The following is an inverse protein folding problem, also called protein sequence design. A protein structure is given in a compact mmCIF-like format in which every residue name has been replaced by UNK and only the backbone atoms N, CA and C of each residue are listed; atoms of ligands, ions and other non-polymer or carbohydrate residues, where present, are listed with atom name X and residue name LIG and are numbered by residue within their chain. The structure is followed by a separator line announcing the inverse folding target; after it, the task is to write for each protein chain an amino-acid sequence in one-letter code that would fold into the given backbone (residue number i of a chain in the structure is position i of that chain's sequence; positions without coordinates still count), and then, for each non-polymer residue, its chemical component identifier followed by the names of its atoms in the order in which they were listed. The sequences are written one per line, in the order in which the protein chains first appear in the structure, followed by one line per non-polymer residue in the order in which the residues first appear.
data_IF_055393645371
#
_entry.id   IF_055393645371
#
_cell.length_a   1.000
_cell.length_b   1.000
_cell.length_c   1.000
_cell.angle_alpha   90.00
_cell.angle_beta   90.00
_cell.angle_gamma   90.00
#
_symmetry.space_group_name_H-M   'P 1'
#
loop_
_entity.id
_entity.type
_entity.pdbx_description
1 polymer ?
2 water ?
#
# COMPACT_ATOMS: atom_id res chain seq x y z
N UNK A 1 -16.84 1.11 -9.83
CA UNK A 1 -17.00 0.20 -8.71
C UNK A 1 -15.66 -0.37 -8.28
N UNK A 2 -15.28 -0.15 -7.01
CA UNK A 2 -13.98 -0.65 -6.54
C UNK A 2 -13.80 -2.15 -6.67
N UNK A 3 -14.85 -2.94 -6.39
CA UNK A 3 -14.73 -4.39 -6.54
C UNK A 3 -14.45 -4.77 -7.99
N UNK A 4 -15.12 -4.10 -8.93
CA UNK A 4 -14.93 -4.39 -10.35
C UNK A 4 -13.51 -4.04 -10.81
N UNK A 5 -13.03 -2.85 -10.44
CA UNK A 5 -11.68 -2.45 -10.84
C UNK A 5 -10.62 -3.36 -10.22
N UNK A 6 -10.90 -3.90 -9.04
CA UNK A 6 -9.97 -4.84 -8.41
C UNK A 6 -9.87 -6.12 -9.22
N UNK A 7 -10.98 -6.56 -9.81
CA UNK A 7 -10.96 -7.70 -10.72
C UNK A 7 -10.24 -7.36 -12.02
N UNK A 8 -10.61 -6.24 -12.65
CA UNK A 8 -9.98 -5.85 -13.91
C UNK A 8 -8.47 -5.75 -13.75
N UNK A 9 -8.02 -5.16 -12.65
CA UNK A 9 -6.60 -5.00 -12.43
C UNK A 9 -5.87 -6.26 -12.04
N UNK A 10 -6.58 -7.33 -11.70
CA UNK A 10 -5.90 -8.56 -11.36
C UNK A 10 -5.21 -8.54 -10.01
N UNK A 11 -5.79 -7.88 -9.03
CA UNK A 11 -5.24 -7.97 -7.69
C UNK A 11 -5.51 -9.36 -7.12
N UNK A 12 -4.56 -9.86 -6.34
CA UNK A 12 -4.66 -11.18 -5.74
C UNK A 12 -5.30 -11.13 -4.37
N UNK A 13 -5.07 -12.19 -3.61
CA UNK A 13 -5.61 -12.30 -2.26
C UNK A 13 -4.87 -11.37 -1.30
N UNK A 14 -5.51 -11.10 -0.17
CA UNK A 14 -4.88 -10.31 0.88
C UNK A 14 -3.83 -11.14 1.61
N UNK A 15 -2.64 -10.57 1.76
CA UNK A 15 -1.51 -11.23 2.39
C UNK A 15 -1.12 -10.51 3.67
N UNK A 16 -0.66 -11.28 4.66
CA UNK A 16 -0.12 -10.71 5.88
C UNK A 16 1.08 -9.83 5.57
N UNK A 17 1.23 -8.74 6.32
CA UNK A 17 2.46 -7.95 6.23
C UNK A 17 3.66 -8.87 6.32
N UNK A 18 4.66 -8.62 5.48
CA UNK A 18 5.88 -9.42 5.47
C UNK A 18 7.09 -8.52 5.27
N UNK A 19 8.28 -9.11 5.38
CA UNK A 19 9.51 -8.34 5.32
C UNK A 19 9.67 -7.64 3.97
N UNK A 20 9.30 -8.31 2.88
CA UNK A 20 9.43 -7.71 1.56
C UNK A 20 8.63 -6.41 1.48
N UNK A 21 7.38 -6.44 1.92
CA UNK A 21 6.55 -5.24 1.83
C UNK A 21 6.95 -4.21 2.87
N UNK A 22 7.39 -4.66 4.05
CA UNK A 22 7.86 -3.69 5.04
C UNK A 22 9.08 -2.93 4.53
N UNK A 23 9.99 -3.61 3.83
CA UNK A 23 11.15 -2.93 3.26
C UNK A 23 10.73 -1.93 2.19
N UNK A 24 9.73 -2.29 1.39
CA UNK A 24 9.24 -1.39 0.35
C UNK A 24 8.59 -0.15 0.96
N UNK A 25 7.78 -0.34 2.00
CA UNK A 25 7.19 0.79 2.71
C UNK A 25 8.28 1.68 3.29
N UNK A 26 9.31 1.09 3.91
CA UNK A 26 10.40 1.89 4.45
C UNK A 26 11.10 2.69 3.35
N UNK A 27 11.22 2.12 2.16
CA UNK A 27 11.91 2.80 1.07
C UNK A 27 11.20 4.08 0.65
N UNK A 28 9.88 4.16 0.86
CA UNK A 28 9.08 5.29 0.41
C UNK A 28 8.50 6.07 1.58
N UNK A 29 9.03 5.86 2.78
CA UNK A 29 8.50 6.53 3.97
C UNK A 29 8.43 8.04 3.87
N UNK A 30 9.42 8.75 3.31
CA UNK A 30 9.28 10.22 3.20
C UNK A 30 8.05 10.64 2.41
N UNK A 31 7.75 9.94 1.32
CA UNK A 31 6.56 10.26 0.54
C UNK A 31 5.29 9.94 1.30
N UNK A 32 5.29 8.84 2.06
CA UNK A 32 4.11 8.51 2.86
C UNK A 32 3.86 9.60 3.89
N UNK A 33 4.92 10.06 4.56
CA UNK A 33 4.79 11.12 5.55
C UNK A 33 4.17 12.37 4.93
N UNK A 34 4.65 12.75 3.74
CA UNK A 34 4.12 13.95 3.10
C UNK A 34 2.67 13.76 2.67
N UNK A 35 2.33 12.59 2.14
CA UNK A 35 0.98 12.36 1.63
C UNK A 35 -0.02 12.18 2.76
N UNK A 36 0.36 11.45 3.82
CA UNK A 36 -0.53 11.30 4.96
C UNK A 36 -0.52 12.50 5.89
N UNK A 37 0.46 13.39 5.74
CA UNK A 37 0.52 14.61 6.53
C UNK A 37 0.54 14.38 8.02
N UNK A 38 1.26 13.35 8.47
CA UNK A 38 1.28 13.02 9.89
C UNK A 38 2.60 12.33 10.22
N UNK A 39 2.92 12.31 11.51
CA UNK A 39 4.10 11.60 11.98
C UNK A 39 3.87 10.11 11.83
N UNK A 40 4.76 9.44 11.11
CA UNK A 40 4.60 8.01 10.84
C UNK A 40 5.77 7.22 11.43
N UNK A 41 6.37 7.75 12.49
CA UNK A 41 7.52 7.07 13.09
C UNK A 41 7.17 5.65 13.51
N UNK A 42 5.94 5.41 13.97
CA UNK A 42 5.52 4.07 14.37
C UNK A 42 4.46 3.47 13.45
N UNK A 43 4.46 3.88 12.18
CA UNK A 43 3.59 3.26 11.20
C UNK A 43 3.74 1.74 11.23
N UNK A 44 2.62 1.04 11.12
CA UNK A 44 2.59 -0.41 11.10
C UNK A 44 2.00 -0.89 9.78
N UNK A 45 2.69 -1.81 9.11
CA UNK A 45 2.14 -2.45 7.92
C UNK A 45 1.22 -3.58 8.36
N UNK A 46 0.00 -3.61 7.82
CA UNK A 46 -1.01 -4.59 8.22
C UNK A 46 -1.09 -5.74 7.23
N UNK A 47 -1.32 -5.43 5.96
CA UNK A 47 -1.64 -6.44 4.96
C UNK A 47 -1.49 -5.79 3.59
N UNK A 48 -1.55 -6.61 2.54
CA UNK A 48 -1.38 -6.06 1.20
C UNK A 48 -1.94 -7.00 0.15
N UNK A 49 -2.22 -6.43 -1.02
CA UNK A 49 -2.45 -7.17 -2.25
C UNK A 49 -1.43 -6.72 -3.28
N UNK A 50 -1.27 -7.52 -4.34
CA UNK A 50 -0.38 -7.15 -5.43
C UNK A 50 -1.04 -7.30 -6.79
N UNK A 51 -0.51 -6.53 -7.73
CA UNK A 51 -0.82 -6.60 -9.14
C UNK A 51 0.49 -6.87 -9.87
N UNK A 52 0.47 -7.85 -10.77
CA UNK A 52 1.67 -8.25 -11.52
C UNK A 52 1.72 -7.43 -12.80
N UNK A 53 2.67 -6.50 -12.88
CA UNK A 53 2.79 -5.58 -14.01
C UNK A 53 4.20 -5.68 -14.57
N UNK A 54 4.71 -4.60 -15.17
CA UNK A 54 6.14 -4.53 -15.47
C UNK A 54 6.78 -4.11 -14.15
N UNK A 55 7.05 -5.09 -13.31
CA UNK A 55 7.31 -4.87 -11.90
C UNK A 55 6.10 -5.32 -11.11
N UNK A 56 5.86 -4.66 -9.98
CA UNK A 56 4.78 -5.07 -9.09
C UNK A 56 4.15 -3.82 -8.51
N UNK A 57 2.83 -3.76 -8.49
CA UNK A 57 2.13 -2.76 -7.70
C UNK A 57 1.69 -3.41 -6.40
N UNK A 58 2.05 -2.78 -5.29
CA UNK A 58 1.62 -3.21 -3.98
C UNK A 58 0.54 -2.26 -3.48
N UNK A 59 -0.57 -2.83 -3.04
CA UNK A 59 -1.67 -2.08 -2.45
C UNK A 59 -1.68 -2.47 -0.98
N UNK A 60 -1.23 -1.55 -0.12
CA UNK A 60 -0.80 -1.87 1.24
C UNK A 60 -1.70 -1.16 2.23
N UNK A 61 -2.29 -1.92 3.15
CA UNK A 61 -2.99 -1.35 4.29
C UNK A 61 -1.99 -1.08 5.40
N UNK A 62 -1.91 0.18 5.83
CA UNK A 62 -1.04 0.61 6.91
C UNK A 62 -1.88 1.25 8.00
N UNK A 63 -1.32 1.25 9.21
CA UNK A 63 -1.91 1.91 10.36
C UNK A 63 -0.93 2.92 10.91
N UNK A 64 -1.41 4.13 11.14
CA UNK A 64 -0.65 5.16 11.83
C UNK A 64 -1.44 5.60 13.06
N UNK A 65 -0.87 6.54 13.81
CA UNK A 65 -1.60 7.08 14.95
C UNK A 65 -2.84 7.86 14.51
N UNK A 66 -2.92 8.25 13.24
CA UNK A 66 -4.08 8.94 12.70
C UNK A 66 -5.13 7.99 12.14
N UNK A 67 -4.87 6.68 12.11
CA UNK A 67 -5.81 5.73 11.57
C UNK A 67 -5.22 4.86 10.47
N UNK A 68 -6.08 4.29 9.62
CA UNK A 68 -5.62 3.40 8.56
C UNK A 68 -5.64 4.12 7.22
N UNK A 69 -4.74 3.68 6.34
CA UNK A 69 -4.67 4.21 4.99
C UNK A 69 -4.25 3.08 4.07
N UNK A 70 -4.64 3.16 2.81
CA UNK A 70 -4.16 2.24 1.80
C UNK A 70 -3.19 2.97 0.88
N UNK A 71 -2.08 2.33 0.56
CA UNK A 71 -1.03 2.93 -0.25
C UNK A 71 -0.88 2.13 -1.53
N UNK A 72 -0.71 2.82 -2.66
CA UNK A 72 -0.32 2.18 -3.90
C UNK A 72 1.16 2.48 -4.12
N UNK A 73 1.98 1.44 -4.12
CA UNK A 73 3.43 1.57 -4.23
C UNK A 73 3.90 0.74 -5.42
N UNK A 74 4.64 1.36 -6.32
CA UNK A 74 5.18 0.68 -7.49
C UNK A 74 6.60 0.22 -7.21
N UNK A 75 6.87 -1.06 -7.46
CA UNK A 75 8.22 -1.61 -7.31
C UNK A 75 8.66 -2.14 -8.67
N UNK A 76 9.60 -1.49 -9.34
CA UNK A 76 10.13 -2.06 -10.59
C UNK A 76 10.91 -3.32 -10.28
N UNK A 77 11.11 -4.14 -11.31
CA UNK A 77 11.90 -5.36 -11.13
C UNK A 77 13.27 -5.03 -10.57
N UNK A 78 13.90 -3.98 -11.09
CA UNK A 78 15.19 -3.51 -10.61
C UNK A 78 15.02 -2.08 -10.14
N UNK A 79 15.40 -1.81 -8.90
CA UNK A 79 15.41 -0.46 -8.38
C UNK A 79 14.39 -0.26 -7.26
N UNK A 80 14.59 0.84 -6.55
CA UNK A 80 13.75 1.16 -5.40
C UNK A 80 12.32 1.46 -5.81
N UNK A 81 11.41 1.18 -4.89
CA UNK A 81 10.00 1.47 -5.06
C UNK A 81 9.72 2.97 -4.98
N UNK A 82 8.52 3.35 -5.42
CA UNK A 82 8.02 4.72 -5.33
C UNK A 82 6.54 4.72 -4.96
N UNK A 83 6.16 5.66 -4.09
CA UNK A 83 4.75 5.82 -3.75
C UNK A 83 4.01 6.48 -4.91
N UNK A 84 2.89 5.88 -5.30
CA UNK A 84 2.07 6.39 -6.39
C UNK A 84 0.93 7.25 -5.86
N UNK A 85 0.17 6.71 -4.92
CA UNK A 85 -1.06 7.35 -4.47
C UNK A 85 -1.46 6.74 -3.14
N UNK A 86 -2.42 7.39 -2.48
CA UNK A 86 -2.95 6.93 -1.20
C UNK A 86 -4.46 7.05 -1.19
N UNK A 87 -5.09 6.20 -0.39
CA UNK A 87 -6.48 6.33 0.02
C UNK A 87 -6.44 6.46 1.53
N UNK A 88 -6.62 7.67 2.03
CA UNK A 88 -6.59 7.90 3.46
C UNK A 88 -7.97 7.66 4.07
N UNK A 89 -8.01 7.61 5.40
CA UNK A 89 -9.28 7.51 6.10
C UNK A 89 -9.96 6.17 5.98
N UNK A 90 -9.20 5.09 5.88
CA UNK A 90 -9.78 3.77 5.78
C UNK A 90 -10.04 3.20 7.17
N UNK A 91 -10.88 2.18 7.21
CA UNK A 91 -11.13 1.44 8.43
C UNK A 91 -10.27 0.18 8.46
N UNK A 92 -10.05 -0.32 9.68
CA UNK A 92 -9.22 -1.50 9.88
C UNK A 92 -9.62 -2.64 8.94
N UNK A 93 -10.92 -2.90 8.83
CA UNK A 93 -11.42 -4.06 8.11
C UNK A 93 -11.78 -3.78 6.66
N UNK A 94 -11.53 -2.57 6.16
CA UNK A 94 -11.88 -2.26 4.78
C UNK A 94 -11.09 -3.15 3.82
N UNK A 95 -11.77 -3.62 2.78
CA UNK A 95 -11.11 -4.42 1.76
C UNK A 95 -10.09 -3.57 1.02
N UNK A 96 -8.96 -4.19 0.68
CA UNK A 96 -7.98 -3.53 -0.17
C UNK A 96 -8.49 -3.64 -1.61
N UNK A 97 -8.86 -2.51 -2.20
CA UNK A 97 -9.34 -2.47 -3.57
C UNK A 97 -8.42 -1.61 -4.43
N UNK A 98 -8.49 -1.82 -5.74
CA UNK A 98 -7.68 -1.07 -6.68
C UNK A 98 -8.03 0.41 -6.67
N UNK A 99 -7.01 1.25 -6.80
CA UNK A 99 -7.17 2.67 -7.09
C UNK A 99 -5.91 3.15 -7.78
#
# INVERSE_FOLDING_TARGET
NPEFMTKVGGLGATHQADKTVEDIVNAVKPSIQSKLGTNISNLKVISYKTQLVNGTNYFVKVRTENGYAHLRIYKPFSGAASLVSVQDGKAKDDEITYF
#
